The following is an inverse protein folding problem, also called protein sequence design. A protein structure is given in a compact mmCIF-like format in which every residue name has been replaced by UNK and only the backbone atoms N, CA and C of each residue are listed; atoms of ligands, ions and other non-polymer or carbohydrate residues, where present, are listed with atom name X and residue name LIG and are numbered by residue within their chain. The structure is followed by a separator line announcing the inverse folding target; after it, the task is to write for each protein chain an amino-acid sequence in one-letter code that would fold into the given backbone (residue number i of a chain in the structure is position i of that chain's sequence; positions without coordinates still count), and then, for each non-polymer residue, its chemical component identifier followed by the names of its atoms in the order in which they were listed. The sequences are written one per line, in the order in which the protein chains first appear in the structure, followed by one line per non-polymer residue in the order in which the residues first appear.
data_IF_657282002950
#
_entry.id   IF_657282002950
#
_cell.length_a   1.000
_cell.length_b   1.000
_cell.length_c   1.000
_cell.angle_alpha   90.00
_cell.angle_beta   90.00
_cell.angle_gamma   90.00
#
_symmetry.space_group_name_H-M   'P 1'
#
loop_
_entity.id
_entity.type
_entity.pdbx_description
1 polymer ?
#
# COMPACT_ATOMS: atom_id res chain seq x y z
N UNK A 1 -12.37 7.19 -20.44
CA UNK A 1 -12.10 5.98 -19.51
C UNK A 1 -13.29 6.28 -18.17
N UNK A 2 -14.30 4.95 -18.27
CA UNK A 2 -15.41 5.35 -16.80
C UNK A 2 -14.22 5.17 -15.71
N UNK A 3 -15.30 6.21 -15.08
CA UNK A 3 -14.85 6.12 -13.58
C UNK A 3 -14.68 5.00 -12.72
N UNK A 4 -15.76 4.14 -13.16
CA UNK A 4 -15.35 2.45 -12.63
C UNK A 4 -14.04 1.86 -12.95
N UNK A 5 -13.50 2.17 -13.72
CA UNK A 5 -12.11 1.27 -14.35
C UNK A 5 -11.18 2.08 -13.41
N UNK A 6 -11.40 3.15 -13.29
CA UNK A 6 -10.29 3.90 -11.94
C UNK A 6 -10.30 3.73 -11.14
N UNK A 7 -11.34 3.43 -10.37
CA UNK A 7 -11.57 3.35 -9.22
C UNK A 7 -11.14 1.83 -8.75
N UNK A 8 -11.33 0.50 -10.06
CA UNK A 8 -11.37 -0.70 -9.79
C UNK A 8 -9.71 -0.84 -10.07
N UNK A 9 -8.88 -0.52 -11.33
CA UNK A 9 -7.17 0.05 -11.47
C UNK A 9 -6.95 0.16 -9.91
N UNK A 10 -7.27 1.39 -9.08
CA UNK A 10 -6.81 1.73 -7.42
C UNK A 10 -7.13 0.39 -6.72
N UNK A 11 -7.49 -0.23 -6.82
CA UNK A 11 -7.90 -0.68 -5.65
C UNK A 11 -7.15 -2.18 -5.79
N UNK A 12 -7.12 -2.29 -7.31
CA UNK A 12 -6.12 -3.80 -7.06
C UNK A 12 -4.49 -3.35 -7.14
N UNK A 13 -4.35 -2.13 -7.73
CA UNK A 13 -3.01 -1.86 -7.65
C UNK A 13 -2.54 -1.81 -5.54
N UNK A 14 -3.48 -1.26 -4.80
CA UNK A 14 -3.62 -1.09 -4.03
C UNK A 14 -2.95 -2.48 -3.38
N UNK A 15 -3.95 -3.36 -3.66
CA UNK A 15 -3.82 -4.84 -3.43
C UNK A 15 -2.77 -5.23 -3.99
N UNK A 16 -2.01 -5.36 -5.15
CA UNK A 16 -0.99 -5.59 -5.16
C UNK A 16 0.35 -4.92 -4.46
N UNK A 17 0.34 -3.65 -4.01
CA UNK A 17 1.24 -3.17 -3.70
C UNK A 17 1.29 -3.74 -1.76
N UNK A 18 0.30 -4.12 -1.10
CA UNK A 18 -0.34 -4.78 0.03
C UNK A 18 -0.18 -5.70 0.05
N UNK A 19 0.01 -6.78 -0.83
CA UNK A 19 0.60 -8.29 -1.02
C UNK A 19 2.04 -8.35 -0.65
N UNK A 20 2.48 -7.54 -1.62
CA UNK A 20 4.04 -7.11 -2.30
C UNK A 20 4.97 -7.02 -0.80
N UNK A 21 4.27 -5.91 -0.26
CA UNK A 21 4.88 -5.35 1.10
C UNK A 21 5.14 -6.24 2.36
N UNK A 22 3.33 -6.86 2.48
CA UNK A 22 3.20 -7.84 3.56
C UNK A 22 4.09 -9.02 3.64
N UNK A 23 4.47 -9.60 2.18
CA UNK A 23 5.01 -10.62 1.83
C UNK A 23 6.59 -10.49 2.35
N UNK A 24 7.13 -9.19 1.21
CA UNK A 24 8.38 -8.89 1.38
C UNK A 24 8.69 -8.82 3.03
N UNK A 25 8.02 -8.11 3.73
CA UNK A 25 7.91 -7.80 5.16
C UNK A 25 8.07 -8.73 6.04
N UNK A 26 7.26 -9.87 5.81
CA UNK A 26 7.40 -11.57 6.29
C UNK A 26 8.65 -11.93 5.99
N UNK A 27 8.91 -12.18 4.73
CA UNK A 27 9.87 -12.97 4.52
C UNK A 27 11.51 -12.17 5.10
N UNK A 28 11.41 -10.80 5.25
CA UNK A 28 12.77 -10.16 5.56
C UNK A 28 12.87 -9.76 6.93
N UNK A 29 11.71 -9.95 7.99
CA UNK A 29 11.53 -9.74 9.34
C UNK A 29 11.11 -7.81 9.20
N UNK A 30 10.83 -7.40 8.52
CA UNK A 30 10.74 -5.85 8.56
C UNK A 30 9.30 -5.41 8.88
N UNK A 31 8.83 -5.45 10.34
CA UNK A 31 7.34 -5.25 10.38
C UNK A 31 7.06 -4.33 9.94
N UNK A 32 7.66 -3.02 9.95
CA UNK A 32 7.31 -1.92 9.24
C UNK A 32 6.59 -2.03 7.44
N UNK A 33 7.18 -2.65 6.97
CA UNK A 33 6.80 -3.29 5.82
C UNK A 33 5.63 -3.86 5.69
N UNK A 34 5.50 -4.65 7.00
CA UNK A 34 4.40 -5.91 7.03
C UNK A 34 3.05 -5.12 7.18
N UNK A 35 3.32 -4.33 8.41
CA UNK A 35 1.75 -3.01 8.59
C UNK A 35 1.65 -2.29 7.85
N UNK A 36 2.31 -1.71 7.05
CA UNK A 36 1.97 -1.09 6.01
C UNK A 36 1.78 -1.88 4.84
N UNK A 37 1.60 -2.90 4.86
CA UNK A 37 0.97 -4.11 3.80
C UNK A 37 -0.15 -4.05 3.62
N UNK A 38 -0.81 -4.58 5.18
CA UNK A 38 -1.85 -4.25 5.70
C UNK A 38 -2.57 -2.93 5.62
N UNK A 39 -2.26 -1.84 5.66
CA UNK A 39 -2.45 -0.77 5.40
C UNK A 39 -3.45 -0.43 3.86
N UNK A 40 -2.13 -1.03 3.24
CA UNK A 40 -2.72 -1.42 2.03
C UNK A 40 -3.89 -1.93 1.23
N UNK A 41 -3.91 -3.04 2.00
CA UNK A 41 -4.84 -4.08 1.75
C UNK A 41 -6.08 -3.66 2.32
N UNK A 42 -6.08 -2.70 3.46
CA UNK A 42 -7.38 -2.16 4.07
C UNK A 42 -7.64 -1.23 2.84
N UNK A 43 -7.05 -0.57 2.31
CA UNK A 43 -7.30 0.54 1.93
C UNK A 43 -8.29 -0.01 0.42
N UNK A 44 -7.59 -0.88 0.20
CA UNK A 44 -8.22 -1.74 -1.39
C UNK A 44 -9.26 -2.18 -0.83
N UNK A 45 -9.99 -3.16 0.40
CA UNK A 45 -11.18 -3.33 1.07
C UNK A 45 -12.00 -2.10 1.41
N UNK A 46 -11.67 -1.42 1.41
CA UNK A 46 -12.39 0.47 1.50
C UNK A 46 -12.90 0.89 0.54
N UNK A 47 -11.70 0.72 -0.69
CA UNK A 47 -12.41 1.31 -2.24
C UNK A 47 -13.44 0.08 -2.56
N UNK A 48 -13.32 -0.78 -2.60
CA UNK A 48 -14.50 -1.95 -3.00
C UNK A 48 -15.92 -1.58 -2.36
N UNK A 49 -15.50 -1.60 -0.78
CA UNK A 49 -16.67 -1.34 -0.01
C UNK A 49 -17.50 0.11 -0.39
N UNK A 50 -16.75 0.76 -0.65
CA UNK A 50 -17.19 2.32 -0.75
C UNK A 50 -17.88 2.33 -2.25
N UNK A 51 -17.39 1.33 -3.36
CA UNK A 51 -18.03 1.37 -4.55
C UNK A 51 -18.93 0.59 -4.98
N UNK A 52 -19.34 -0.51 -3.92
CA UNK A 52 -20.67 -1.01 -4.08
C UNK A 52 -21.65 -0.56 -3.03
N UNK A 53 -21.18 0.11 -1.53
CA UNK A 53 -21.97 0.90 -1.15
C UNK A 53 -22.71 2.45 -1.68
N UNK A 54 -22.02 3.48 -2.03
CA UNK A 54 -22.05 4.33 -2.19
C UNK A 54 -21.35 4.77 -4.06
N UNK A 55 -21.95 4.53 -5.17
CA UNK A 55 -21.65 4.57 -6.28
C UNK A 55 -21.58 5.89 -6.32
N UNK A 56 -22.30 6.65 -6.13
CA UNK A 56 -22.19 8.48 -6.37
C UNK A 56 -21.37 9.35 -4.91
N UNK A 57 -20.80 8.60 -4.62
CA UNK A 57 -19.99 9.18 -3.04
C UNK A 57 -19.22 9.99 -3.56
N UNK A 58 -19.04 11.22 -3.73
CA UNK A 58 -17.99 12.18 -3.74
C UNK A 58 -16.27 11.87 -3.27
N UNK A 59 -15.55 11.02 -3.40
CA UNK A 59 -14.39 10.29 -2.44
C UNK A 59 -13.14 10.66 -3.13
N UNK A 60 -13.63 11.85 -3.17
CA UNK A 60 -11.49 13.25 -3.39
C UNK A 60 -11.68 13.34 -2.37
N UNK A 61 -12.16 13.93 -1.02
CA UNK A 61 -11.62 14.01 -0.13
C UNK A 61 -10.33 13.12 0.88
N UNK A 62 -10.99 11.56 0.92
CA UNK A 62 -10.55 10.38 1.35
C UNK A 62 -9.37 10.46 0.73
N UNK A 63 -8.87 10.20 -0.76
CA UNK A 63 -7.76 10.32 -1.24
C UNK A 63 -6.85 11.47 -0.86
N UNK A 64 -7.39 12.54 -0.48
CA UNK A 64 -6.41 13.78 0.51
C UNK A 64 -5.90 13.04 1.41
N UNK A 65 -6.31 12.37 2.10
CA UNK A 65 -6.17 12.19 3.62
C UNK A 65 -5.25 10.81 3.72
N UNK A 66 -5.66 9.57 2.80
CA UNK A 66 -4.87 8.37 2.93
C UNK A 66 -4.21 8.25 2.13
N UNK A 67 -4.17 9.04 0.90
CA UNK A 67 -2.65 8.81 -0.06
C UNK A 67 -1.73 9.24 0.64
N UNK A 68 -1.52 10.46 1.36
CA UNK A 68 -0.58 10.83 2.15
C UNK A 68 0.65 9.84 2.81
N UNK A 69 -0.49 9.46 3.59
CA UNK A 69 -0.27 8.27 4.72
C UNK A 69 0.17 7.33 4.51
N UNK A 70 -0.37 6.86 3.30
CA UNK A 70 0.07 5.66 1.97
C UNK A 70 1.41 5.70 1.29
N UNK A 71 1.63 6.44 0.77
CA UNK A 71 2.80 7.05 0.04
C UNK A 71 4.20 7.63 1.24
N UNK A 72 3.88 8.06 1.97
CA UNK A 72 4.75 7.93 3.17
C UNK A 72 5.18 6.82 3.86
N UNK A 73 4.39 5.61 4.51
CA UNK A 73 4.70 4.47 4.56
C UNK A 73 5.01 3.31 3.57
N UNK A 74 4.85 3.59 1.95
CA UNK A 74 5.16 2.81 0.98
C UNK A 74 6.59 3.17 0.79
N UNK A 75 7.32 4.65 1.08
CA UNK A 75 8.57 5.07 1.04
C UNK A 75 9.58 4.45 2.02
N UNK A 76 9.13 4.85 3.43
CA UNK A 76 9.35 4.21 4.85
C UNK A 76 9.60 2.66 4.47
N UNK A 77 8.37 1.88 4.01
CA UNK A 77 8.77 0.52 3.97
C UNK A 77 10.03 0.09 3.18
N UNK A 78 9.91 0.55 1.81
CA UNK A 78 11.11 0.36 0.65
C UNK A 78 12.49 0.75 1.36
N UNK A 79 12.71 1.78 2.08
CA UNK A 79 13.84 2.19 3.28
C UNK A 79 14.50 1.35 4.29
N UNK A 80 13.62 0.75 4.79
CA UNK A 80 13.53 -0.34 5.65
C UNK A 80 14.12 -1.71 4.94
N UNK A 81 13.57 -1.72 3.91
CA UNK A 81 13.31 -2.82 3.21
C UNK A 81 15.09 -3.16 2.48
N UNK A 82 15.11 -1.95 2.11
CA UNK A 82 16.77 -1.72 1.50
C UNK A 82 18.24 -1.86 2.56
N UNK A 83 17.92 -1.39 3.55
CA UNK A 83 19.06 -1.10 4.57
C UNK A 83 18.95 -2.79 5.32
N UNK A 84 17.77 -3.53 4.97
CA UNK A 84 18.15 -5.14 5.36
C UNK A 84 19.06 -5.67 4.45
N UNK A 85 18.78 -5.16 3.03
CA UNK A 85 18.98 -6.13 2.11
C UNK A 85 21.03 -5.65 1.97
N UNK A 86 21.33 -4.53 2.72
CA UNK A 86 22.79 -4.38 2.38
C UNK A 86 23.16 -5.40 3.30
N UNK A 87 23.78 -6.90 3.11
CA UNK A 87 25.07 -6.85 4.20
C UNK A 87 26.21 -6.08 3.90
N UNK A 88 26.68 -5.30 4.96
CA UNK A 88 27.65 -4.57 5.29
C UNK A 88 29.02 -5.34 4.40
N UNK A 89 29.66 -5.12 3.29
CA UNK A 89 30.64 -5.37 2.94
C UNK A 89 31.19 -4.88 4.69
N UNK A 90 31.87 -6.36 5.03
CA UNK A 90 32.49 -6.41 5.99
C UNK A 90 33.87 -7.48 5.48
N UNK A 91 35.09 -6.89 4.83
CA UNK A 91 35.60 -7.47 4.21
C UNK A 91 37.19 -6.65 4.20
N UNK A 92 38.28 -5.99 5.29
CA UNK A 92 39.06 -6.45 6.03
C UNK A 92 39.93 -5.59 5.94
#
# INVERSE_FOLDING_TARGET
MTPIVLFTLVAVVAAAVGVTLFLAGRRRGVRVAKWVGVAWLAYAAYEVAVQVATPDANIRVDLLLFYPVLVLGLIWSLVALARRGHPANRTS
#
